data_IF_985934873891
#
_entry.id   IF_985934873891
#
_cell.length_a   1.000
_cell.length_b   1.000
_cell.length_c   1.000
_cell.angle_alpha   90.00
_cell.angle_beta   90.00
_cell.angle_gamma   90.00
#
_symmetry.space_group_name_H-M   'P 1'
#
loop_
_entity.id
_entity.type
_entity.pdbx_description
1 polymer ?
#
# COMPACT_ATOMS: atom_id res chain seq x y z
N UNK A 1 18.77 9.86 12.34
CA UNK A 1 18.91 9.66 10.57
C UNK A 1 18.71 8.63 9.53
N UNK A 2 18.34 7.85 9.19
CA UNK A 2 17.68 6.69 8.08
C UNK A 2 17.96 6.71 6.74
N UNK A 3 18.80 6.04 6.55
CA UNK A 3 18.71 5.38 4.57
C UNK A 3 18.36 3.98 4.81
N UNK A 4 16.95 3.61 4.19
CA UNK A 4 17.08 2.26 4.44
C UNK A 4 16.51 1.96 2.75
N UNK A 5 17.50 1.05 2.21
CA UNK A 5 17.85 0.25 1.20
C UNK A 5 16.88 -1.18 1.73
N UNK A 6 15.72 -1.09 0.75
CA UNK A 6 14.83 -2.09 0.58
C UNK A 6 14.51 -2.67 -0.79
N UNK A 7 13.75 -3.96 -1.01
CA UNK A 7 12.84 -4.15 -2.22
C UNK A 7 11.65 -2.72 -2.34
N UNK A 8 11.24 -2.64 -1.47
CA UNK A 8 10.08 -1.47 -1.66
C UNK A 8 10.39 -0.12 -2.10
N UNK A 9 11.90 -0.26 -2.55
CA UNK A 9 12.80 1.51 -2.51
C UNK A 9 13.09 1.66 -1.64
N UNK A 10 14.34 2.77 -2.14
CA UNK A 10 15.40 3.30 -1.41
C UNK A 10 14.24 4.78 -0.52
N UNK A 11 14.21 4.46 0.81
CA UNK A 11 13.81 5.50 1.72
C UNK A 11 14.67 5.89 2.97
N UNK A 12 14.69 7.14 3.16
CA UNK A 12 15.41 7.98 3.94
C UNK A 12 14.25 9.48 4.52
N UNK A 13 15.25 9.60 5.82
CA UNK A 13 15.16 11.03 6.07
C UNK A 13 15.66 12.02 5.08
N UNK A 14 15.33 13.11 4.46
CA UNK A 14 15.64 14.06 3.84
C UNK A 14 16.70 15.08 5.13
N UNK A 15 18.05 15.22 3.97
CA UNK A 15 19.07 16.28 4.83
C UNK A 15 19.80 14.57 5.81
N UNK A 16 21.10 15.20 6.25
CA UNK A 16 22.26 14.75 6.33
C UNK A 16 23.36 14.84 5.92
N UNK A 17 24.13 13.90 6.56
CA UNK A 17 25.36 12.80 5.85
C UNK A 17 25.12 12.17 4.15
N UNK A 18 25.85 12.04 3.24
CA UNK A 18 25.54 11.07 2.37
C UNK A 18 25.68 9.52 2.87
N UNK A 19 25.09 8.91 2.47
CA UNK A 19 25.43 7.42 2.76
C UNK A 19 23.89 7.49 4.30
N UNK A 20 24.08 8.29 5.21
CA UNK A 20 23.20 8.04 6.59
C UNK A 20 21.71 8.46 6.23
N UNK A 21 21.55 9.50 4.93
CA UNK A 21 19.84 9.52 4.73
C UNK A 21 20.00 9.70 3.32
N UNK A 22 18.61 10.20 3.29
CA UNK A 22 18.21 10.78 1.43
C UNK A 22 18.39 11.25 1.10
N UNK A 23 19.68 11.48 -0.01
CA UNK A 23 20.47 13.19 -0.08
C UNK A 23 20.39 13.11 -1.38
N UNK A 24 20.57 13.68 -2.19
CA UNK A 24 20.74 14.38 -3.25
C UNK A 24 21.75 13.50 -4.01
N UNK A 25 23.18 12.77 -3.51
CA UNK A 25 23.97 12.13 -3.99
C UNK A 25 23.79 10.74 -3.81
N UNK A 26 22.49 10.43 -2.56
CA UNK A 26 22.13 8.70 -2.99
C UNK A 26 20.91 8.70 -4.07
N UNK A 27 20.54 9.59 -4.44
CA UNK A 27 19.24 9.96 -5.27
C UNK A 27 20.05 9.89 -6.45
N UNK A 28 20.96 10.53 -7.19
CA UNK A 28 21.73 10.52 -8.73
C UNK A 28 22.35 8.94 -8.67
N UNK A 29 22.79 8.33 -7.25
CA UNK A 29 23.50 6.67 -6.67
C UNK A 29 22.41 5.87 -7.80
N UNK A 30 21.33 5.71 -6.53
CA UNK A 30 20.28 5.12 -7.18
C UNK A 30 19.23 5.11 -8.37
N UNK A 31 18.88 6.22 -8.75
CA UNK A 31 18.60 6.57 -9.78
C UNK A 31 19.16 6.02 -10.83
N UNK A 32 20.35 5.96 -10.99
CA UNK A 32 21.57 5.98 -11.94
C UNK A 32 21.83 4.19 -12.13
N UNK A 33 21.76 3.75 -10.66
CA UNK A 33 21.62 1.85 -11.01
C UNK A 33 19.93 1.39 -10.98
N UNK A 34 19.24 1.91 -11.12
CA UNK A 34 18.08 1.52 -11.91
C UNK A 34 17.54 1.58 -13.21
N UNK A 35 18.11 2.65 -13.66
CA UNK A 35 18.62 3.24 -15.23
C UNK A 35 19.17 2.08 -15.75
N UNK A 36 20.58 1.85 -15.10
CA UNK A 36 21.04 0.77 -15.46
C UNK A 36 20.41 -0.27 -15.63
N UNK A 37 20.19 -0.91 -14.08
CA UNK A 37 19.18 -2.82 -14.07
C UNK A 37 18.02 -2.42 -15.47
N UNK A 38 17.29 -1.37 -15.78
CA UNK A 38 16.30 -1.24 -16.61
C UNK A 38 16.72 -1.62 -18.27
N UNK A 39 17.92 -0.84 -18.58
CA UNK A 39 18.52 -1.22 -19.41
C UNK A 39 18.95 -2.41 -19.91
N UNK A 40 19.93 -2.90 -18.79
CA UNK A 40 20.71 -4.71 -19.01
C UNK A 40 19.16 -5.62 -18.87
N UNK A 41 17.86 -5.25 -18.08
CA UNK A 41 16.87 -6.33 -18.06
C UNK A 41 16.14 -6.54 -19.37
N UNK A 42 16.44 -5.40 -20.30
CA UNK A 42 15.89 -5.71 -21.75
C UNK A 42 14.27 -6.14 -22.08
N UNK A 43 13.97 -5.47 -20.93
CA UNK A 43 12.03 -6.14 -20.89
C UNK A 43 11.27 -5.14 -21.62
N UNK A 44 11.37 -3.70 -22.22
CA UNK A 44 10.84 -3.01 -22.97
C UNK A 44 12.18 -2.41 -23.97
N UNK A 45 11.51 -2.25 -25.04
CA UNK A 45 11.80 -1.64 -26.34
C UNK A 45 11.68 -0.09 -25.99
N UNK A 46 10.76 0.56 -25.07
CA UNK A 46 10.83 1.90 -24.79
C UNK A 46 11.93 2.63 -24.19
N UNK A 47 12.53 3.60 -24.20
CA UNK A 47 13.36 4.36 -23.73
C UNK A 47 12.26 5.65 -22.88
N UNK A 48 11.67 5.29 -22.52
CA UNK A 48 10.94 6.34 -21.88
C UNK A 48 11.01 5.58 -19.96
N UNK A 49 10.98 6.52 -19.26
CA UNK A 49 10.86 6.16 -17.81
C UNK A 49 9.82 7.08 -16.98
N UNK A 50 8.62 6.79 -16.39
CA UNK A 50 7.58 7.77 -15.73
C UNK A 50 7.88 8.32 -14.53
N UNK A 51 8.35 9.38 -14.21
CA UNK A 51 8.76 9.75 -12.78
C UNK A 51 6.87 10.50 -12.34
N UNK A 52 6.38 10.22 -11.18
CA UNK A 52 5.28 10.80 -10.30
C UNK A 52 5.82 11.03 -8.94
N UNK A 53 5.24 11.39 -8.10
CA UNK A 53 5.44 12.17 -6.70
C UNK A 53 4.19 12.39 -5.79
N UNK A 54 4.07 12.22 -4.73
CA UNK A 54 3.25 12.73 -4.09
C UNK A 54 3.38 14.19 -3.49
N UNK A 55 2.82 15.17 -2.61
CA UNK A 55 3.16 16.78 -2.36
C UNK A 55 3.73 16.78 -1.13
N UNK A 56 4.84 15.43 -0.92
CA UNK A 56 5.90 15.94 0.01
C UNK A 56 6.76 17.32 -0.18
N UNK A 57 6.76 18.24 0.55
CA UNK A 57 7.86 19.20 0.76
C UNK A 57 9.29 19.41 -0.17
N UNK A 58 9.85 18.07 0.26
CA UNK A 58 11.09 17.08 -0.72
C UNK A 58 11.17 17.25 -1.46
N UNK A 59 9.55 16.83 -2.37
CA UNK A 59 9.46 16.02 -3.65
C UNK A 59 9.69 16.82 -5.00
N UNK A 60 9.74 18.00 -5.20
CA UNK A 60 10.14 18.78 -5.99
C UNK A 60 11.90 18.76 -6.38
N UNK A 61 12.59 18.90 -4.86
CA UNK A 61 13.68 18.72 -5.06
C UNK A 61 14.42 17.31 -5.79
N UNK A 62 13.41 16.37 -4.65
CA UNK A 62 14.16 14.97 -5.44
C UNK A 62 13.59 14.70 -6.80
N UNK A 63 12.39 15.43 -7.62
CA UNK A 63 11.61 14.97 -8.52
C UNK A 63 12.88 15.72 -9.67
N UNK A 64 13.34 16.66 -9.36
CA UNK A 64 14.30 17.68 -10.33
C UNK A 64 15.80 16.37 -10.76
N UNK A 65 16.34 16.04 -9.12
CA UNK A 65 17.53 15.15 -9.44
C UNK A 65 17.53 13.80 -9.90
N UNK A 66 15.73 12.78 -9.85
CA UNK A 66 15.57 11.90 -10.43
C UNK A 66 15.60 12.04 -12.07
N UNK A 67 14.75 12.87 -12.16
CA UNK A 67 14.42 13.21 -13.88
C UNK A 67 15.88 13.99 -14.43
N UNK A 68 17.14 14.64 -13.84
CA UNK A 68 17.83 15.24 -14.68
C UNK A 68 19.15 14.19 -14.75
N UNK A 69 19.11 13.20 -13.48
CA UNK A 69 19.90 12.13 -13.73
C UNK A 69 19.43 10.91 -14.67
N UNK A 70 18.09 10.42 -14.72
CA UNK A 70 17.43 9.76 -16.36
C UNK A 70 17.68 10.25 -17.38
N UNK A 71 17.83 11.69 -17.63
CA UNK A 71 18.44 12.11 -18.83
C UNK A 71 19.67 11.89 -19.13
N UNK A 72 20.22 12.42 -18.19
CA UNK A 72 21.53 11.90 -17.99
C UNK A 72 22.22 10.58 -18.28
N UNK A 73 21.56 9.72 -18.06
CA UNK A 73 21.31 8.58 -18.39
C UNK A 73 20.81 8.10 -19.76
N UNK A 74 20.11 9.14 -20.24
CA UNK A 74 20.02 8.61 -22.24
C UNK A 74 18.52 8.44 -22.06
N UNK A 75 18.10 8.25 -20.54
CA UNK A 75 16.34 8.38 -20.91
C UNK A 75 15.53 9.13 -20.47
N UNK A 76 13.95 9.12 -21.69
CA UNK A 76 13.38 10.28 -22.03
C UNK A 76 12.89 9.87 -20.52
N UNK A 77 12.29 11.21 -19.98
CA UNK A 77 11.39 11.81 -18.85
C UNK A 77 10.04 11.62 -18.89
N UNK A 78 8.54 10.90 -18.65
CA UNK A 78 7.75 11.50 -18.98
C UNK A 78 7.61 11.30 -17.24
N UNK A 79 7.91 12.89 -16.73
CA UNK A 79 7.42 13.55 -15.74
C UNK A 79 5.24 13.72 -15.46
N UNK A 80 4.94 13.18 -14.69
CA UNK A 80 3.25 13.18 -14.64
C UNK A 80 2.83 13.96 -13.36
N UNK A 81 4.11 14.43 -12.98
CA UNK A 81 4.09 15.81 -11.46
C UNK A 81 3.04 15.20 -10.43
N UNK A 82 2.33 15.72 -9.70
CA UNK A 82 1.40 15.35 -8.74
C UNK A 82 0.75 14.21 -8.63
N UNK A 83 0.83 12.90 -8.88
CA UNK A 83 0.28 11.48 -8.72
C UNK A 83 0.01 10.99 -7.76
N UNK A 84 -0.85 10.23 -8.21
CA UNK A 84 -0.94 8.61 -6.55
C UNK A 84 0.26 7.81 -6.92
N UNK A 85 0.55 6.99 -6.27
CA UNK A 85 1.06 5.91 -6.63
C UNK A 85 0.38 4.87 -7.69
N UNK A 86 -0.71 4.31 -7.69
CA UNK A 86 -1.65 3.88 -8.15
C UNK A 86 -1.08 4.56 -10.18
N UNK A 87 -1.71 5.54 -10.23
CA UNK A 87 -1.54 6.48 -10.99
C UNK A 87 -0.42 6.76 -11.91
N UNK A 88 0.94 6.64 -11.19
CA UNK A 88 1.97 6.19 -11.65
C UNK A 88 2.26 4.86 -12.30
N UNK A 89 2.10 4.11 -11.95
CA UNK A 89 1.27 2.51 -11.59
C UNK A 89 1.06 2.20 -13.73
N UNK A 90 -0.42 3.00 -13.63
CA UNK A 90 -0.93 2.96 -14.93
C UNK A 90 -0.37 4.16 -15.70
N UNK A 91 -0.04 5.21 -15.56
CA UNK A 91 1.32 5.70 -16.49
C UNK A 91 2.22 4.28 -16.93
N UNK A 92 2.68 4.33 -16.29
CA UNK A 92 3.59 2.83 -16.90
C UNK A 92 3.10 2.32 -18.11
N UNK A 93 1.91 1.75 -17.79
CA UNK A 93 1.35 0.59 -18.48
C UNK A 93 0.97 1.50 -19.90
N UNK A 94 0.01 2.44 -19.57
CA UNK A 94 -0.81 3.06 -20.82
C UNK A 94 0.46 4.01 -21.69
N UNK A 95 1.51 4.36 -21.03
CA UNK A 95 2.66 5.05 -21.93
C UNK A 95 3.86 3.59 -22.71
N UNK A 96 3.66 2.41 -22.07
CA UNK A 96 4.31 1.25 -22.41
C UNK A 96 5.74 1.99 -22.19
N UNK A 97 5.93 2.60 -21.35
CA UNK A 97 7.44 2.83 -20.24
C UNK A 97 8.26 1.65 -20.65
N UNK A 98 9.59 1.86 -20.04
CA UNK A 98 10.78 0.71 -20.03
C UNK A 98 10.48 0.57 -18.40
N UNK A 99 9.89 1.56 -17.46
CA UNK A 99 10.52 1.56 -16.02
C UNK A 99 9.27 2.97 -15.43
N UNK A 100 9.63 2.90 -14.39
CA UNK A 100 9.03 4.07 -13.40
C UNK A 100 9.50 4.22 -11.98
N UNK A 101 9.38 5.90 -11.75
CA UNK A 101 9.86 6.02 -10.53
C UNK A 101 8.35 6.74 -9.54
N UNK A 102 8.49 6.74 -8.53
CA UNK A 102 7.29 7.13 -7.72
C UNK A 102 8.21 7.67 -6.80
N UNK A 103 8.22 9.25 -6.50
CA UNK A 103 8.81 9.61 -5.43
C UNK A 103 7.74 10.19 -4.30
N UNK A 104 7.55 8.98 -3.22
CA UNK A 104 6.72 9.09 -1.87
C UNK A 104 7.47 7.80 -0.70
N UNK A 105 7.26 8.17 0.19
CA UNK A 105 7.33 7.59 1.55
C UNK A 105 6.44 6.96 2.00
N UNK A 106 4.99 7.16 1.23
CA UNK A 106 3.71 6.82 1.34
C UNK A 106 3.43 7.08 3.19
N UNK A 107 2.82 6.51 3.85
CA UNK A 107 2.51 6.49 5.47
C UNK A 107 3.74 7.00 6.90
N UNK A 108 4.61 7.52 5.60
CA UNK A 108 5.85 7.88 7.09
C UNK A 108 5.74 9.38 7.05
N UNK A 109 6.21 9.76 8.32
CA UNK A 109 6.11 11.00 8.43
C UNK A 109 6.78 12.07 7.27
N UNK A 110 6.84 13.55 7.57
CA UNK A 110 6.60 14.75 6.25
C UNK A 110 8.10 14.67 6.14
N UNK A 111 9.64 14.30 7.34
CA UNK A 111 10.28 14.34 6.78
C UNK A 111 11.09 13.47 6.26
N UNK A 112 10.15 12.38 5.91
CA UNK A 112 10.84 10.85 4.75
C UNK A 112 10.64 11.42 3.71
N UNK A 113 11.16 10.98 3.08
CA UNK A 113 10.94 10.40 1.10
C UNK A 113 11.95 9.01 0.71
N UNK A 114 11.40 8.35 -0.43
CA UNK A 114 11.47 7.51 -1.18
C UNK A 114 11.38 7.25 -2.35
N UNK A 115 12.10 6.72 -3.55
CA UNK A 115 12.23 5.81 -4.23
C UNK A 115 11.62 4.73 -4.41
N UNK A 116 10.34 4.80 -5.03
CA UNK A 116 9.95 3.37 -5.42
C UNK A 116 9.97 3.38 -6.77
N UNK A 117 10.40 1.77 -6.91
CA UNK A 117 10.89 1.46 -8.00
C UNK A 117 9.68 0.62 -9.44
N UNK A 118 9.38 0.57 -10.26
CA UNK A 118 8.62 0.11 -10.95
C UNK A 118 9.00 -0.90 -12.09
N UNK A 119 8.68 -1.49 -12.81
CA UNK A 119 8.95 -2.64 -14.07
C UNK A 119 8.20 -2.15 -15.28
N UNK A 120 8.41 -2.53 -15.77
CA UNK A 120 7.82 -1.83 -17.41
C UNK A 120 6.27 -2.59 -17.64
N UNK A 121 5.57 -3.26 -16.81
CA UNK A 121 4.61 -3.49 -16.49
C UNK A 121 3.87 -2.92 -15.05
N UNK A 122 4.68 -1.38 -15.07
CA UNK A 122 3.93 -0.61 -13.79
C UNK A 122 3.33 -1.42 -12.48
N UNK A 123 4.79 -2.66 -12.20
CA UNK A 123 4.56 -3.12 -10.88
C UNK A 123 5.67 -3.03 -10.07
N UNK A 124 5.54 -2.85 -9.27
CA UNK A 124 7.14 -3.02 -7.81
C UNK A 124 8.04 -4.40 -8.19
N UNK A 125 9.60 -3.34 -8.39
CA UNK A 125 10.76 -4.38 -8.42
C UNK A 125 10.50 -5.69 -7.54
N UNK A 126 10.73 -6.68 -7.81
CA UNK A 126 10.53 -7.91 -7.23
C UNK A 126 11.76 -8.02 -6.47
N UNK A 127 12.12 -8.88 -5.37
CA UNK A 127 13.30 -9.15 -4.33
C UNK A 127 14.50 -9.13 -4.60
N UNK A 128 14.77 -9.78 -6.26
CA UNK A 128 16.02 -10.31 -6.70
C UNK A 128 16.55 -8.76 -7.55
N UNK A 129 15.19 -8.23 -7.95
CA UNK A 129 15.37 -7.12 -9.06
C UNK A 129 16.53 -6.08 -8.47
N UNK A 130 15.43 -5.87 -7.26
CA UNK A 130 16.31 -5.39 -6.17
C UNK A 130 17.08 -5.13 -5.37
N UNK A 131 17.23 -6.52 -5.36
CA UNK A 131 19.12 -6.88 -5.59
C UNK A 131 19.68 -6.44 -5.89
N UNK A 132 19.56 -6.56 -7.40
CA UNK A 132 20.43 -5.98 -8.50
C UNK A 132 21.03 -4.77 -8.86
N UNK A 133 19.79 -3.72 -8.61
CA UNK A 133 19.81 -2.28 -8.25
C UNK A 133 20.77 -2.39 -7.54
N UNK A 134 20.39 -2.79 -5.86
CA UNK A 134 21.23 -2.26 -4.56
C UNK A 134 23.01 -2.81 -5.04
N UNK A 135 23.21 -3.67 -5.67
CA UNK A 135 24.54 -4.30 -6.41
C UNK A 135 24.88 -3.44 -7.46
N UNK A 136 23.96 -3.24 -8.33
CA UNK A 136 24.55 -1.93 -9.30
C UNK A 136 25.07 -0.58 -8.89
N UNK A 137 24.49 0.07 -7.57
CA UNK A 137 24.63 1.11 -6.95
C UNK A 137 25.78 0.95 -6.20
N UNK A 138 25.94 0.05 -5.44
CA UNK A 138 27.36 -0.85 -4.67
C UNK A 138 28.01 -0.22 -4.93
N UNK A 139 28.76 -1.02 -6.59
CA UNK A 139 30.16 -0.75 -7.44
C UNK A 139 29.67 0.46 -8.42
N UNK A 140 28.97 1.31 -8.20
CA UNK A 140 29.08 2.25 -9.48
C UNK A 140 28.79 1.94 -10.55
N UNK A 141 28.55 0.82 -11.26
CA UNK A 141 28.62 -0.11 -12.13
C UNK A 141 27.66 0.48 -13.23
N UNK A 142 27.51 2.17 -13.80
CA UNK A 142 26.62 2.68 -14.20
C UNK A 142 27.50 3.44 -15.65
N UNK A 143 26.99 3.97 -16.38
CA UNK A 143 27.54 4.95 -17.70
C UNK A 143 26.49 5.51 -18.00
N UNK A 144 26.93 7.17 -17.88
CA UNK A 144 26.11 8.31 -18.66
C UNK A 144 26.40 8.72 -20.32
N UNK A 145 24.96 8.88 -20.34
CA UNK A 145 24.87 9.26 -22.08
C UNK A 145 26.07 10.57 -22.70
N UNK A 146 26.53 10.39 -23.45
CA UNK A 146 26.99 11.53 -23.97
C UNK A 146 26.05 12.71 -24.53
N UNK A 147 26.28 13.64 -25.08
CA UNK A 147 25.98 14.66 -25.23
C UNK A 147 24.99 14.48 -26.70
N UNK A 148 24.96 13.59 -27.75
CA UNK A 148 24.17 13.27 -28.58
C UNK A 148 23.03 12.40 -28.16
N UNK A 149 22.99 11.76 -27.18
CA UNK A 149 22.18 10.86 -26.63
C UNK A 149 21.65 11.03 -24.89
N UNK A 150 21.57 12.45 -24.71
CA UNK A 150 20.86 12.58 -23.49
C UNK A 150 19.56 12.61 -23.38
N UNK A 151 18.73 12.11 -22.72
CA UNK A 151 17.47 11.94 -22.73
C UNK A 151 16.48 13.32 -23.09
N UNK A 152 15.43 12.82 -23.16
CA UNK A 152 13.92 14.35 -23.44
C UNK A 152 13.26 14.31 -22.06
N UNK A 153 12.82 15.06 -21.86
CA UNK A 153 11.95 15.77 -20.54
C UNK A 153 10.30 16.09 -21.34
N UNK A 154 9.20 15.35 -20.76
CA UNK A 154 7.81 15.75 -21.12
C UNK A 154 7.29 15.68 -20.11
N UNK A 155 5.92 16.98 -19.46
CA UNK A 155 5.52 16.72 -18.36
C UNK A 155 3.92 16.07 -19.09
N UNK A 156 2.97 15.70 -18.79
CA UNK A 156 1.92 15.23 -18.90
C UNK A 156 0.69 14.72 -17.70
N UNK A 157 -0.12 14.74 -16.88
CA UNK A 157 -0.65 14.24 -16.28
C UNK A 157 -1.53 12.79 -16.57
N UNK A 158 -1.93 12.14 -15.91
CA UNK A 158 -2.46 11.34 -16.30
C UNK A 158 -3.68 11.16 -15.06
N UNK A 159 -3.84 12.00 -14.07
CA UNK A 159 -5.17 11.69 -13.03
C UNK A 159 -6.50 11.00 -14.26
N UNK A 160 -6.99 12.32 -14.88
CA UNK A 160 -7.96 11.46 -16.08
C UNK A 160 -8.13 10.42 -15.93
N UNK A 161 -7.10 9.88 -16.93
CA UNK A 161 -7.17 8.50 -17.40
C UNK A 161 -7.14 7.54 -16.69
N UNK A 162 -6.41 7.64 -15.50
CA UNK A 162 -6.63 6.67 -14.11
C UNK A 162 -8.45 7.03 -13.71
N UNK A 163 -8.82 7.97 -13.27
CA UNK A 163 -10.27 8.18 -13.63
C UNK A 163 -11.21 7.90 -14.10
N UNK A 164 -10.55 7.80 -15.77
CA UNK A 164 -11.64 7.28 -16.71
C UNK A 164 -11.48 5.78 -16.71
N UNK A 165 -10.22 5.26 -16.32
CA UNK A 165 -10.33 3.46 -16.05
C UNK A 165 -11.12 2.80 -14.99
N UNK A 166 -11.21 3.59 -14.07
CA UNK A 166 -11.58 3.22 -12.37
C UNK A 166 -13.19 2.98 -12.89
N UNK A 167 -13.59 4.22 -13.77
CA UNK A 167 -15.21 4.81 -14.00
C UNK A 167 -15.75 3.24 -15.21
N UNK A 168 -14.49 2.76 -16.02
CA UNK A 168 -15.21 1.81 -16.92
C UNK A 168 -14.89 0.54 -16.32
N UNK A 169 -14.57 0.36 -14.86
CA UNK A 169 -14.49 -0.86 -14.17
C UNK A 169 -16.00 -1.70 -14.61
N UNK A 170 -16.11 -3.01 -14.67
CA UNK A 170 -17.58 -3.68 -15.20
C UNK A 170 -18.13 -3.61 -13.58
N UNK A 171 -17.84 -3.29 -12.50
CA UNK A 171 -18.71 -3.72 -11.33
C UNK A 171 -18.66 -2.07 -10.38
N UNK A 172 -18.13 -1.08 -11.42
CA UNK A 172 -18.21 0.59 -10.76
C UNK A 172 -19.91 0.95 -11.40
N UNK A 173 -20.82 1.05 -10.37
CA UNK A 173 -21.88 0.92 -10.83
C UNK A 173 -22.36 2.47 -10.67
N UNK A 174 -22.12 3.48 -11.27
CA UNK A 174 -22.03 4.66 -11.39
C UNK A 174 -22.90 5.45 -11.63
N UNK A 175 -24.14 4.76 -12.23
CA UNK A 175 -25.84 5.48 -11.81
C UNK A 175 -26.24 4.96 -10.79
N UNK A 176 -26.39 3.69 -9.98
CA UNK A 176 -26.66 3.41 -8.68
C UNK A 176 -25.83 4.53 -7.79
N UNK A 177 -24.25 4.36 -7.88
CA UNK A 177 -24.02 5.95 -6.65
C UNK A 177 -24.26 6.95 -6.58
N UNK A 178 -24.63 7.63 -8.13
CA UNK A 178 -25.61 9.24 -8.26
C UNK A 178 -26.56 8.85 -8.06
N UNK A 179 -27.54 8.13 -8.31
CA UNK A 179 -28.93 7.63 -7.28
C UNK A 179 -29.14 7.66 -6.17
N UNK A 180 -27.92 7.21 -5.62
CA UNK A 180 -27.77 7.27 -4.27
C UNK A 180 -27.36 8.53 -3.31
N UNK A 181 -27.24 9.62 -4.13
CA UNK A 181 -27.32 11.16 -4.00
C UNK A 181 -26.05 11.18 -2.25
N UNK A 182 -24.99 10.46 -2.43
CA UNK A 182 -24.20 10.09 -1.17
C UNK A 182 -23.46 11.42 -0.49
N UNK A 183 -23.38 11.76 0.60
CA UNK A 183 -22.61 12.90 1.07
C UNK A 183 -21.62 12.50 2.07
N UNK A 184 -20.30 12.58 1.73
CA UNK A 184 -19.17 11.99 2.35
C UNK A 184 -17.89 13.42 2.80
N UNK A 185 -17.63 13.39 4.24
CA UNK A 185 -16.64 13.62 4.62
C UNK A 185 -15.22 13.37 4.02
N UNK A 186 -14.15 13.56 3.61
CA UNK A 186 -13.01 13.18 2.88
C UNK A 186 -11.70 13.83 3.47
N UNK A 187 -11.13 13.23 3.98
CA UNK A 187 -9.38 13.15 4.65
C UNK A 187 -8.19 13.00 3.93
N UNK A 188 -7.38 13.87 3.31
CA UNK A 188 -6.69 13.62 1.90
C UNK A 188 -4.98 13.51 2.49
N UNK A 189 -4.91 14.26 3.96
CA UNK A 189 -3.74 14.68 4.64
C UNK A 189 -2.71 15.39 4.17
N UNK A 190 -3.44 16.62 3.42
CA UNK A 190 -2.90 17.65 2.56
C UNK A 190 -1.33 17.33 1.67
N UNK A 191 -2.49 16.29 0.50
CA UNK A 191 -1.38 15.35 -0.03
C UNK A 191 -2.11 14.74 -1.87
N UNK A 192 -2.09 13.90 -2.37
CA UNK A 192 -2.53 14.13 -3.74
C UNK A 192 -3.33 13.63 -4.10
N UNK A 193 -3.84 12.89 -3.09
CA UNK A 193 -5.63 12.59 -3.16
C UNK A 193 -6.74 14.15 -2.82
N UNK A 194 -6.11 15.49 -2.39
CA UNK A 194 -7.04 16.43 -2.47
C UNK A 194 -6.63 17.28 -4.25
N UNK A 195 -6.00 16.42 -5.02
CA UNK A 195 -6.24 16.86 -6.53
C UNK A 195 -6.91 15.98 -7.12
N UNK A 196 -6.60 14.54 -7.24
CA UNK A 196 -7.51 13.34 -7.56
C UNK A 196 -9.16 12.91 -7.26
N UNK A 197 -9.06 12.70 -6.08
CA UNK A 197 -10.92 12.42 -5.25
C UNK A 197 -11.78 13.70 -5.88
N UNK A 198 -11.66 14.53 -5.72
CA UNK A 198 -12.30 16.00 -6.30
C UNK A 198 -12.90 15.05 -7.64
N UNK A 199 -12.24 14.94 -8.74
CA UNK A 199 -12.65 14.72 -10.18
C UNK A 199 -13.29 13.27 -9.68
N UNK A 200 -12.96 12.42 -9.06
CA UNK A 200 -13.34 11.43 -9.19
C UNK A 200 -14.94 11.42 -8.40
N UNK A 201 -14.80 12.11 -7.52
CA UNK A 201 -16.00 12.24 -6.60
C UNK A 201 -17.16 12.93 -7.64
N UNK A 202 -16.83 14.14 -8.20
CA UNK A 202 -17.31 14.34 -9.26
C UNK A 202 -18.13 14.02 -10.18
N UNK A 203 -17.02 13.04 -11.22
CA UNK A 203 -17.94 12.29 -11.88
C UNK A 203 -18.73 11.10 -11.49
N UNK A 204 -18.53 10.47 -10.13
CA UNK A 204 -19.50 10.11 -9.54
C UNK A 204 -20.66 10.24 -8.73
N UNK A 205 -20.86 11.80 -8.78
CA UNK A 205 -21.63 12.42 -8.61
C UNK A 205 -22.24 12.77 -6.90
N UNK A 206 -20.97 12.61 -6.38
CA UNK A 206 -20.67 12.16 -4.99
C UNK A 206 -20.96 13.54 -4.31
N UNK A 207 -21.62 14.47 -3.29
CA UNK A 207 -21.14 15.26 -2.20
C UNK A 207 -20.38 15.31 -1.32
N UNK A 208 -19.17 16.19 -1.28
CA UNK A 208 -18.33 16.34 -0.51
C UNK A 208 -17.88 17.42 0.28
N UNK A 209 -17.07 17.01 1.63
CA UNK A 209 -16.41 18.15 2.00
C UNK A 209 -14.94 17.48 2.66
N UNK A 210 -14.07 18.38 2.21
CA UNK A 210 -12.63 18.18 2.54
C UNK A 210 -11.87 18.59 3.97
N UNK A 211 -11.65 17.34 4.30
CA UNK A 211 -10.71 17.95 5.32
C UNK A 211 -9.19 17.74 4.93
N UNK A 212 -8.52 18.69 5.79
CA UNK A 212 -6.80 18.75 4.96
C UNK A 212 -6.34 18.50 3.41
N UNK A 213 -7.56 19.48 2.27
CA UNK A 213 -7.45 19.17 0.77
C UNK A 213 -6.47 19.75 -0.15
N UNK A 214 -5.55 20.81 1.07
CA UNK A 214 -4.49 20.90 0.59
C UNK A 214 -3.01 20.25 0.04
N UNK A 215 -2.63 19.68 -1.82
CA UNK A 215 -2.17 18.95 -1.76
C UNK A 215 -0.43 20.36 -1.44
N UNK A 216 -0.15 20.62 -0.58
CA UNK A 216 1.11 21.36 0.02
C UNK A 216 2.25 20.54 0.42
N UNK A 217 1.98 19.29 1.03
CA UNK A 217 2.59 17.97 1.99
C UNK A 217 2.56 18.64 3.37
N UNK A 218 2.58 19.53 3.68
CA UNK A 218 2.20 20.20 5.17
C UNK A 218 1.16 19.02 5.73
N UNK A 219 1.24 17.47 6.66
CA UNK A 219 0.32 16.50 6.86
C UNK A 219 0.45 16.97 8.08
N UNK A 220 -1.63 17.39 7.98
CA UNK A 220 -2.05 17.99 9.36
C UNK A 220 -2.02 16.91 10.22
N UNK A 221 -1.77 15.71 10.34
CA UNK A 221 -1.94 14.75 11.15
C UNK A 221 -0.81 13.16 10.85
N UNK A 222 -0.14 12.54 12.00
CA UNK A 222 -0.11 11.38 11.31
C UNK A 222 -0.26 10.82 10.09
N UNK A 223 0.48 10.07 8.97
CA UNK A 223 -0.50 9.68 7.92
C UNK A 223 -1.10 8.63 7.48
N UNK A 224 -0.60 7.82 8.94
CA UNK A 224 -0.89 6.65 8.37
C UNK A 224 -3.03 6.50 8.82
N UNK A 225 -3.24 6.25 7.85
CA UNK A 225 -5.09 5.87 8.00
C UNK A 225 -6.09 5.14 9.22
N UNK A 226 -4.67 5.28 10.62
CA UNK A 226 -5.36 4.26 11.51
C UNK A 226 -6.26 5.70 12.55
N UNK A 227 -7.24 4.84 13.54
CA UNK A 227 -8.41 5.21 14.23
C UNK A 227 -7.39 6.23 15.06
N UNK A 228 -6.53 6.17 15.68
CA UNK A 228 -5.88 7.02 16.74
C UNK A 228 -5.31 8.56 15.98
N UNK A 229 -5.18 8.26 14.57
CA UNK A 229 -4.71 9.40 13.88
C UNK A 229 -5.92 10.35 13.28
N UNK A 230 -7.21 9.89 13.25
CA UNK A 230 -8.49 10.29 12.86
C UNK A 230 -9.21 10.77 13.44
N UNK A 231 -8.96 11.44 14.62
CA UNK A 231 -9.96 12.45 15.90
C UNK A 231 -10.87 13.43 14.50
N UNK A 232 -10.21 14.04 14.02
CA UNK A 232 -10.99 14.77 13.40
C UNK A 232 -11.78 14.79 12.18
N UNK A 233 -11.51 13.85 11.42
CA UNK A 233 -12.51 13.35 10.87
C UNK A 233 -13.64 12.26 11.27
N UNK A 234 -13.16 11.93 11.99
CA UNK A 234 -14.57 11.32 13.07
C UNK A 234 -15.55 12.03 13.38
N UNK A 235 -14.70 13.39 14.16
CA UNK A 235 -15.65 14.85 14.79
C UNK A 235 -16.37 15.40 14.03
N UNK A 236 -16.26 15.59 12.55
CA UNK A 236 -16.85 15.68 11.67
C UNK A 236 -17.83 15.46 11.47
N UNK A 237 -17.75 13.84 10.95
CA UNK A 237 -19.47 12.65 10.45
C UNK A 237 -19.94 12.95 11.93
N UNK A 238 -19.55 13.35 13.24
CA UNK A 238 -20.50 13.10 14.74
C UNK A 238 -20.78 13.80 14.59
N UNK A 239 -20.84 15.37 13.75
CA UNK A 239 -21.76 16.74 13.74
C UNK A 239 -22.78 16.13 13.02
N UNK A 240 -23.06 15.38 12.08
CA UNK A 240 -24.01 14.54 10.99
C UNK A 240 -24.54 15.22 9.59
N UNK A 241 -25.22 14.85 8.89
CA UNK A 241 -25.12 14.82 7.71
C UNK A 241 -24.24 14.48 6.68
N UNK A 242 -23.53 13.79 6.98
CA UNK A 242 -22.57 12.60 6.17
C UNK A 242 -23.30 10.98 6.21
N UNK A 243 -23.00 10.55 5.41
CA UNK A 243 -23.18 9.30 5.13
C UNK A 243 -22.24 8.27 5.61
N UNK A 244 -20.55 8.53 5.11
CA UNK A 244 -19.33 8.35 5.65
C UNK A 244 -18.06 9.39 5.41
N UNK A 245 -17.18 8.82 5.93
CA UNK A 245 -16.23 9.17 6.06
C UNK A 245 -15.17 8.90 4.74
N UNK A 246 -14.23 8.92 4.24
CA UNK A 246 -13.01 8.70 3.49
C UNK A 246 -12.00 9.05 3.85
N UNK A 247 -10.82 8.18 3.83
CA UNK A 247 -9.44 8.11 4.28
C UNK A 247 -8.31 7.72 3.43
N UNK A 248 -7.55 8.81 2.72
CA UNK A 248 -6.17 7.86 1.96
C UNK A 248 -5.37 8.74 2.91
N UNK A 249 -3.70 7.66 2.40
CA UNK A 249 -2.34 8.21 2.75
C UNK A 249 -2.11 9.32 1.62
N UNK A 250 -0.92 9.65 2.01
CA UNK A 250 0.11 10.87 1.46
C UNK A 250 -0.10 10.49 -0.38
N UNK A 251 0.44 9.44 -0.64
CA UNK A 251 0.14 8.52 -2.08
C UNK A 251 -0.96 7.76 -2.34
N UNK A 252 -2.15 7.68 -1.93
CA UNK A 252 -3.77 7.12 -2.36
C UNK A 252 -3.43 5.58 -2.63
N UNK A 253 -3.11 5.21 -2.04
CA UNK A 253 -2.49 3.52 -1.78
C UNK A 253 -3.03 2.69 -1.13
N UNK A 254 -3.88 3.51 0.00
CA UNK A 254 -4.40 3.22 1.06
C UNK A 254 -5.95 3.43 1.23
N UNK A 255 -6.19 3.15 2.44
CA UNK A 255 -8.28 3.84 2.12
C UNK A 255 -8.77 3.04 3.26
N UNK A 256 -9.16 4.26 4.33
CA UNK A 256 -10.12 3.52 5.31
C UNK A 256 -11.35 4.26 5.46
N UNK A 257 -12.43 3.57 5.99
CA UNK A 257 -13.79 4.16 5.88
C UNK A 257 -14.21 4.61 7.04
N UNK A 258 -15.07 5.66 7.36
CA UNK A 258 -15.82 6.11 8.84
C UNK A 258 -17.23 5.89 8.65
N UNK A 259 -17.65 5.34 9.44
CA UNK A 259 -19.51 5.16 9.50
C UNK A 259 -19.89 6.46 9.58
N UNK A 260 -21.18 6.26 9.28
CA UNK A 260 -22.26 7.22 9.54
C UNK A 260 -22.58 7.98 10.82
N UNK A 261 -21.77 7.29 12.15
CA UNK A 261 -22.02 7.25 13.16
C UNK A 261 -20.50 7.95 14.06
N UNK A 262 -19.37 8.16 12.99
CA UNK A 262 -18.62 8.48 13.52
C UNK A 262 -17.38 7.27 14.00
N UNK A 263 -17.49 5.82 14.25
CA UNK A 263 -16.95 5.14 13.84
C UNK A 263 -15.94 4.53 13.03
N UNK A 264 -14.68 4.06 13.32
CA UNK A 264 -13.72 3.53 12.22
C UNK A 264 -14.72 2.40 11.64
N UNK A 265 -15.14 2.28 10.26
CA UNK A 265 -15.20 1.07 9.69
C UNK A 265 -13.96 -0.09 9.95
N UNK A 266 -12.96 0.69 10.08
CA UNK A 266 -11.73 -1.09 10.15
C UNK A 266 -11.13 -0.43 8.79
N UNK A 267 -9.47 -0.67 9.17
CA UNK A 267 -8.63 -0.18 7.99
C UNK A 267 -8.65 -2.03 6.88
N UNK A 268 -8.76 -3.06 8.15
CA UNK A 268 -8.65 -4.03 8.13
C UNK A 268 -9.75 -4.50 6.75
N UNK A 269 -11.27 -4.05 7.22
CA UNK A 269 -12.01 -4.37 6.43
C UNK A 269 -12.49 -3.41 5.43
N UNK A 270 -11.97 -2.86 4.71
CA UNK A 270 -11.93 -2.16 3.76
C UNK A 270 -11.75 -3.27 2.98
N UNK A 271 -10.97 -3.84 2.64
CA UNK A 271 -10.67 -5.17 1.44
C UNK A 271 -11.70 -6.14 1.74
N UNK A 272 -12.11 -6.61 3.16
CA UNK A 272 -13.20 -7.55 3.49
C UNK A 272 -14.45 -6.95 2.51
N UNK A 273 -14.65 -6.14 2.70
CA UNK A 273 -16.34 -5.57 2.45
C UNK A 273 -16.18 -5.13 0.78
N UNK A 274 -15.39 -4.70 0.25
CA UNK A 274 -14.83 -4.85 -1.19
C UNK A 274 -14.85 -6.54 -1.76
N UNK A 275 -13.96 -7.21 -1.30
CA UNK A 275 -13.67 -8.75 -1.67
C UNK A 275 -15.46 -9.00 -1.25
N UNK A 276 -16.04 -8.99 -0.48
CA UNK A 276 -17.67 -9.29 -0.34
C UNK A 276 -18.74 -9.03 -1.78
N UNK A 277 -18.26 -7.61 -1.75
CA UNK A 277 -18.52 -6.95 -3.37
C UNK A 277 -18.44 -7.76 -4.68
N UNK A 278 -17.28 -7.77 -4.63
CA UNK A 278 -16.47 -8.86 -5.85
C UNK A 278 -17.31 -10.21 -6.02
N UNK A 279 -16.67 -10.69 -5.05
CA UNK A 279 -16.93 -12.23 -4.98
C UNK A 279 -18.50 -12.23 -5.02
N UNK A 280 -19.42 -11.55 -4.63
CA UNK A 280 -21.06 -11.23 -4.73
C UNK A 280 -21.14 -11.50 -6.29
N UNK A 281 -20.81 -10.88 -6.97
CA UNK A 281 -20.93 -10.62 -8.64
C UNK A 281 -19.86 -11.45 -9.43
N UNK A 282 -18.79 -12.13 -9.02
CA UNK A 282 -17.83 -12.95 -9.79
C UNK A 282 -17.18 -13.20 -8.79
N UNK A 283 -17.44 -14.65 -8.80
CA UNK A 283 -16.70 -15.98 -7.50
C UNK A 283 -15.31 -16.05 -8.01
N UNK A 284 -14.87 -16.34 -6.92
CA UNK A 284 -12.62 -16.38 -7.08
C UNK A 284 -11.85 -16.52 -6.26
N UNK A 285 -11.01 -16.38 -5.87
CA UNK A 285 -10.00 -16.85 -5.18
C UNK A 285 -9.58 -15.18 -4.91
N UNK A 286 -9.11 -15.06 -3.63
CA UNK A 286 -8.89 -13.99 -2.62
C UNK A 286 -7.28 -14.56 -2.12
N UNK A 287 -6.05 -13.35 -2.26
CA UNK A 287 -5.41 -13.13 -1.51
C UNK A 287 -4.41 -12.33 -0.56
N UNK A 288 -4.45 -12.53 0.94
CA UNK A 288 -3.81 -11.18 1.57
C UNK A 288 -2.51 -11.11 2.08
N UNK A 289 -2.33 -10.45 2.86
CA UNK A 289 -0.99 -10.98 3.65
C UNK A 289 -1.14 -11.75 4.64
N UNK A 290 -0.19 -11.99 5.36
CA UNK A 290 -0.16 -13.14 6.41
C UNK A 290 -0.40 -12.20 7.97
N UNK A 291 -0.35 -11.27 7.82
CA UNK A 291 -1.08 -10.18 8.81
C UNK A 291 -2.36 -9.48 9.03
N UNK A 292 -3.10 -9.90 7.79
CA UNK A 292 -4.36 -9.22 7.36
C UNK A 292 -5.14 -10.35 8.33
N UNK A 293 -6.55 -9.96 8.59
CA UNK A 293 -7.95 -10.43 9.29
C UNK A 293 -7.78 -11.64 8.40
N UNK A 294 -8.44 -12.28 9.54
CA UNK A 294 -9.00 -14.18 8.79
C UNK A 294 -10.35 -13.54 7.98
N UNK A 295 -11.07 -12.76 8.49
CA UNK A 295 -12.44 -12.24 8.43
C UNK A 295 -12.37 -12.08 6.51
N UNK A 296 -11.35 -11.72 5.53
CA UNK A 296 -11.43 -12.12 4.35
C UNK A 296 -11.07 -13.58 3.81
N UNK A 297 -10.48 -14.63 4.57
CA UNK A 297 -10.95 -15.98 4.52
C UNK A 297 -12.50 -16.31 4.86
N UNK A 298 -13.06 -16.25 5.71
CA UNK A 298 -14.71 -16.29 5.74
C UNK A 298 -15.26 -15.85 4.77
N UNK A 299 -15.48 -14.56 4.22
CA UNK A 299 -16.05 -14.03 3.35
C UNK A 299 -15.39 -14.76 2.14
N UNK A 300 -14.30 -14.94 1.94
CA UNK A 300 -13.70 -16.07 0.48
C UNK A 300 -14.49 -17.59 0.37
N UNK A 301 -14.85 -17.66 1.75
CA UNK A 301 -14.97 -19.80 1.92
C UNK A 301 -16.54 -19.32 1.99
N UNK A 302 -17.26 -18.16 2.31
CA UNK A 302 -18.63 -18.13 2.04
C UNK A 302 -18.98 -17.89 0.54
N UNK A 303 -18.37 -17.32 -0.07
CA UNK A 303 -18.64 -17.17 -2.18
C UNK A 303 -18.39 -18.17 -2.39
N UNK A 304 -17.60 -19.73 -1.59
CA UNK A 304 -16.82 -20.88 -2.44
C UNK A 304 -15.36 -20.86 -3.11
N UNK A 305 -14.98 -19.52 -2.44
CA UNK A 305 -13.58 -19.31 -2.97
C UNK A 305 -12.57 -19.71 -2.09
N UNK A 306 -11.40 -19.75 -2.81
CA UNK A 306 -10.17 -20.10 -2.41
C UNK A 306 -9.30 -19.26 -1.84
N UNK A 307 -9.10 -19.27 0.00
CA UNK A 307 -8.27 -17.79 0.09
C UNK A 307 -6.64 -18.35 0.80
N UNK A 308 -5.82 -17.60 0.21
CA UNK A 308 -4.33 -17.83 0.06
C UNK A 308 -3.43 -16.74 0.59
N UNK A 309 -2.82 -17.18 1.58
CA UNK A 309 -2.17 -15.60 2.18
C UNK A 309 -0.47 -15.63 1.52
N UNK A 310 -0.28 -14.30 1.66
CA UNK A 310 0.81 -14.51 0.97
C UNK A 310 1.84 -13.58 2.39
N UNK A 311 3.38 -13.81 1.91
CA UNK A 311 4.63 -12.76 2.93
C UNK A 311 3.79 -11.59 2.90
N UNK A 312 4.37 -10.51 3.86
CA UNK A 312 3.79 -8.99 4.00
C UNK A 312 4.82 -8.11 2.89
N UNK A 313 4.15 -7.52 2.62
CA UNK A 313 4.56 -6.52 1.32
C UNK A 313 3.36 -6.32 -0.16
N UNK A 314 3.54 -5.88 -0.97
CA UNK A 314 2.80 -5.41 -2.13
C UNK A 314 2.92 -6.66 -3.19
N UNK A 315 4.21 -6.63 -3.49
CA UNK A 315 5.13 -7.62 -4.15
C UNK A 315 4.83 -8.62 -3.72
N UNK A 316 4.24 -9.56 -2.84
CA UNK A 316 4.42 -10.55 -2.45
C UNK A 316 3.13 -10.80 -2.66
N UNK A 317 1.85 -10.02 -1.97
CA UNK A 317 0.78 -9.93 -2.11
C UNK A 317 0.23 -10.20 -4.04
N UNK A 318 1.00 -9.19 -5.04
CA UNK A 318 0.17 -9.43 -6.57
C UNK A 318 1.07 -10.81 -6.61
N UNK A 319 2.28 -11.02 -6.49
CA UNK A 319 3.07 -12.56 -7.33
C UNK A 319 2.09 -13.75 -6.43
N UNK A 320 1.33 -13.42 -5.63
CA UNK A 320 0.49 -14.68 -4.64
C UNK A 320 -0.74 -14.89 -5.58
N UNK A 321 -1.56 -13.35 -5.52
CA UNK A 321 -2.68 -13.21 -6.77
C UNK A 321 -2.66 -13.96 -7.89
N UNK A 322 -1.15 -13.37 -9.10
CA UNK A 322 -1.14 -13.95 -10.32
C UNK A 322 -0.88 -15.77 -9.83
N UNK A 323 -0.61 -16.08 -8.99
CA UNK A 323 -0.43 -17.39 -8.86
C UNK A 323 -1.29 -18.07 -8.45
N UNK A 324 -2.37 -17.69 -7.32
CA UNK A 324 -3.87 -18.22 -6.99
C UNK A 324 -4.93 -18.00 -7.68
N UNK A 325 -4.65 -17.54 -9.66
CA UNK A 325 -5.73 -16.97 -10.19
C UNK A 325 -6.89 -15.98 -9.25
N UNK A 326 -6.26 -15.01 -8.44
CA UNK A 326 -6.84 -14.05 -7.48
C UNK A 326 -7.99 -13.08 -8.16
N UNK A 327 -9.07 -12.88 -7.80
CA UNK A 327 -9.92 -11.93 -8.49
C UNK A 327 -9.41 -10.46 -7.98
N UNK A 328 -9.09 -10.61 -6.69
CA UNK A 328 -9.19 -9.73 -5.74
C UNK A 328 -8.73 -9.95 -4.58
N UNK A 329 -7.52 -8.81 -3.89
CA UNK A 329 -6.63 -8.97 -2.88
C UNK A 329 -6.25 -7.68 -2.12
N UNK A 330 -4.87 -7.69 -1.70
CA UNK A 330 -4.26 -6.74 -0.90
C UNK A 330 -4.07 -6.35 0.75
N UNK A 331 -3.72 -5.82 0.94
CA UNK A 331 -3.79 -5.54 2.51
C UNK A 331 -4.10 -5.32 3.89
N UNK A 332 -4.15 -5.68 4.72
CA UNK A 332 -4.80 -5.45 6.04
C UNK A 332 -4.53 -4.04 6.56
N UNK A 333 -4.35 -2.81 5.48
CA UNK A 333 -3.58 -1.87 6.11
C UNK A 333 -4.59 -0.99 4.98
N UNK A 334 -5.61 -1.13 4.92
CA UNK A 334 -6.69 -0.63 3.74
C UNK A 334 -6.04 -0.55 2.10
N UNK A 335 -4.97 -1.43 1.65
CA UNK A 335 -4.75 -1.58 0.26
C UNK A 335 -5.47 -2.59 -0.42
N UNK A 336 -5.96 -2.30 -1.34
CA UNK A 336 -7.06 -2.78 -2.57
C UNK A 336 -6.40 -2.98 -3.86
N UNK A 337 -6.35 -4.29 -4.14
CA UNK A 337 -5.34 -4.92 -5.40
C UNK A 337 -6.53 -5.64 -6.33
N UNK A 338 -6.78 -4.76 -7.28
CA UNK A 338 -8.26 -5.51 -7.98
C UNK A 338 -7.68 -5.76 -9.67
N UNK A 339 -7.34 -7.04 -10.06
CA UNK A 339 -6.55 -7.15 -11.30
C UNK A 339 -6.98 -6.69 -12.46
N UNK A 340 -8.53 -6.62 -12.55
CA UNK A 340 -9.03 -5.84 -13.65
C UNK A 340 -8.85 -4.40 -13.76
N UNK A 341 -8.28 -3.59 -12.79
CA UNK A 341 -8.04 -2.43 -12.98
C UNK A 341 -6.15 -2.44 -13.41
N UNK A 342 -5.26 -3.01 -12.01
CA UNK A 342 -4.22 -3.22 -11.89
C UNK A 342 -3.37 -4.12 -11.17
N UNK A 343 -2.34 -4.83 -11.21
CA UNK A 343 -1.79 -5.60 -9.87
C UNK A 343 -1.03 -4.50 -9.09
N UNK A 344 -1.59 -3.62 -8.31
CA UNK A 344 -1.06 -2.45 -7.66
C UNK A 344 -2.06 -2.08 -6.47
N UNK A 345 -2.16 -1.65 -5.61
CA UNK A 345 -3.35 -0.90 -4.36
C UNK A 345 -3.58 0.29 -4.52
N UNK A 346 -4.82 0.13 -5.23
CA UNK A 346 -5.66 1.89 -5.81
C UNK A 346 -6.61 1.91 -4.76
N UNK A 347 -6.52 3.34 -3.88
CA UNK A 347 -7.89 3.31 -3.39
C UNK A 347 -9.15 4.28 -4.45
N UNK A 348 -8.80 4.83 -5.49
CA UNK A 348 -9.91 5.26 -6.35
C UNK A 348 -10.79 4.08 -6.79
N UNK A 349 -9.95 2.72 -7.09
CA UNK A 349 -10.56 1.68 -7.33
C UNK A 349 -11.69 0.76 -6.03
N UNK A 350 -10.99 1.14 -4.71
CA UNK A 350 -11.40 0.97 -3.75
C UNK A 350 -12.58 1.60 -3.20
N UNK A 351 -12.74 2.83 -3.57
CA UNK A 351 -14.01 4.07 -3.01
C UNK A 351 -14.95 3.65 -4.36
N UNK A 352 -14.79 3.26 -5.37
CA UNK A 352 -15.81 3.23 -6.42
C UNK A 352 -16.03 1.84 -6.37
N UNK A 353 -15.66 1.25 -5.73
CA UNK A 353 -16.05 -0.54 -5.39
C UNK A 353 -17.06 -0.14 -4.22
N UNK A 354 -16.62 0.38 -3.45
CA UNK A 354 -17.43 0.46 -1.97
C UNK A 354 -18.54 1.17 -2.19
N UNK A 355 -18.70 2.47 -2.94
CA UNK A 355 -19.81 2.91 -3.09
C UNK A 355 -20.73 2.39 -3.82
N UNK A 356 -20.22 1.52 -4.94
CA UNK A 356 -20.93 0.29 -5.68
C UNK A 356 -21.99 -0.08 -5.09
N UNK A 357 -21.22 -1.10 -3.83
CA UNK A 357 -22.06 -1.82 -2.53
C UNK A 357 -22.58 -1.42 -1.98
N UNK A 358 -22.50 -0.27 -1.73
CA UNK A 358 -23.22 0.38 -0.51
C UNK A 358 -24.57 0.76 -1.02
N UNK A 359 -24.60 1.24 -2.49
CA UNK A 359 -25.55 2.19 -3.29
C UNK A 359 -26.76 1.10 -3.75
N UNK A 360 -25.93 -0.47 -3.95
CA UNK A 360 -26.54 -1.02 -4.45
C UNK A 360 -27.49 -2.43 -2.88
N UNK A 361 -26.88 -2.12 -2.32
CA UNK A 361 -27.44 -2.98 -0.81
C UNK A 361 -28.32 -2.00 0.20
N UNK A 362 -28.40 -0.43 0.07
CA UNK A 362 -29.13 0.44 0.09
C UNK A 362 -28.86 0.26 1.96
N UNK A 363 -28.04 0.37 2.49
CA UNK A 363 -27.89 0.03 3.86
C UNK A 363 -27.17 1.07 4.29
N UNK A 364 -26.77 1.39 5.36
CA UNK A 364 -25.81 2.54 6.31
C UNK A 364 -24.71 1.65 5.99
N UNK A 365 -23.42 2.46 6.30
CA UNK A 365 -21.61 2.05 6.53
C UNK A 365 -21.94 0.88 7.84
N UNK A 366 -22.32 1.63 8.97
CA UNK A 366 -22.42 0.71 10.55
C UNK A 366 -23.25 -0.08 10.29
N UNK A 367 -24.20 -0.50 9.14
CA UNK A 367 -25.06 -1.84 8.86
C UNK A 367 -24.61 -2.93 8.07
N UNK A 368 -23.42 -2.26 6.85
CA UNK A 368 -22.50 -2.97 6.33
C UNK A 368 -21.90 -3.70 6.97
N UNK A 369 -20.99 -2.72 7.86
CA UNK A 369 -20.22 -3.29 8.69
C UNK A 369 -20.38 -4.69 9.95
N UNK A 370 -21.48 -4.20 10.57
CA UNK A 370 -22.22 -5.54 11.27
C UNK A 370 -22.38 -6.93 10.65
N UNK A 371 -22.08 -7.03 9.23
CA UNK A 371 -22.67 -8.18 8.18
C UNK A 371 -21.65 -8.75 8.77
N UNK A 372 -20.33 -8.31 8.70
CA UNK A 372 -18.95 -8.96 8.87
C UNK A 372 -18.42 -9.83 10.19
N UNK A 373 -18.10 -10.71 10.07
CA UNK A 373 -17.05 -11.62 11.60
C UNK A 373 -16.63 -10.39 12.39
N UNK A 374 -16.85 -9.91 13.57
CA UNK A 374 -15.68 -9.20 14.31
C UNK A 374 -14.56 -9.89 14.79
N UNK A 375 -13.21 -9.26 14.23
CA UNK A 375 -12.04 -9.48 14.85
C UNK A 375 -11.66 -8.36 15.57
N UNK A 376 -10.21 -8.36 16.20
CA UNK A 376 -9.59 -7.29 16.61
C UNK A 376 -8.36 -7.93 16.46
N UNK A 377 -7.36 -6.69 15.70
CA UNK A 377 -6.07 -7.73 15.87
C UNK A 377 -5.05 -6.11 17.05
N UNK A 378 -4.34 -7.26 18.07
CA UNK A 378 -3.65 -6.46 18.72
C UNK A 378 -1.91 -6.52 18.12
N UNK A 379 -1.64 -5.40 18.15
CA UNK A 379 -0.34 -4.66 17.69
C UNK A 379 0.44 -4.57 18.46
N UNK A 380 1.65 -5.92 18.61
CA UNK A 380 2.78 -5.37 19.69
C UNK A 380 4.29 -5.85 19.15
N UNK A 381 4.83 -5.57 19.94
CA UNK A 381 6.65 -5.74 19.57
C UNK A 381 7.63 -6.19 20.29
N UNK A 382 8.22 -6.74 20.32
CA UNK A 382 9.97 -7.31 21.05
C UNK A 382 10.84 -6.58 20.51
N UNK A 383 11.40 -5.64 21.54
CA UNK A 383 12.78 -4.44 20.89
C UNK A 383 14.18 -6.09 20.97
N UNK A 384 14.89 -5.79 19.88
CA UNK A 384 15.78 -6.76 19.92
C UNK A 384 17.20 -5.93 20.70
N UNK A 385 17.69 -7.00 21.17
CA UNK A 385 19.34 -6.70 21.63
C UNK A 385 20.23 -7.25 20.10
N UNK A 386 21.52 -6.67 20.12
CA UNK A 386 22.46 -7.09 19.10
C UNK A 386 22.90 -8.79 18.99
N UNK A 387 22.93 -9.18 20.43
CA UNK A 387 23.07 -10.30 20.57
C UNK A 387 21.69 -11.38 20.33
N UNK A 388 20.65 -11.26 20.27
CA UNK A 388 19.21 -11.73 19.93
C UNK A 388 19.44 -12.72 18.63
N UNK A 389 19.76 -13.75 18.57
CA UNK A 389 19.46 -14.57 17.26
C UNK A 389 18.14 -14.72 16.61
N UNK A 390 17.18 -14.17 15.86
CA UNK A 390 16.25 -13.92 15.72
C UNK A 390 15.75 -15.39 15.32
N UNK A 391 16.34 -15.87 14.10
CA UNK A 391 15.86 -16.41 12.87
C UNK A 391 16.02 -17.95 14.07
N UNK A 392 16.62 -18.10 14.91
CA UNK A 392 17.14 -19.10 16.03
C UNK A 392 15.67 -19.46 16.74
N UNK A 393 15.74 -18.27 17.50
CA UNK A 393 13.99 -18.31 18.13
C UNK A 393 12.85 -18.59 17.66
N UNK A 394 12.79 -17.88 16.26
CA UNK A 394 11.54 -18.16 15.31
C UNK A 394 11.32 -19.48 14.75
N UNK A 395 12.60 -20.89 14.95
CA UNK A 395 12.70 -21.96 14.89
C UNK A 395 12.06 -22.58 15.60
N UNK A 396 12.54 -22.05 17.10
CA UNK A 396 12.06 -22.28 18.03
C UNK A 396 10.67 -22.90 18.44
N UNK A 397 10.14 -21.77 17.88
CA UNK A 397 8.58 -21.32 18.17
C UNK A 397 7.41 -22.08 17.53
N UNK A 398 8.35 -22.43 15.65
CA UNK A 398 7.71 -23.25 14.80
C UNK A 398 7.97 -24.48 15.41
N UNK A 399 9.17 -24.91 15.95
CA UNK A 399 8.91 -26.28 16.20
C UNK A 399 8.18 -26.78 17.35
N UNK A 400 8.07 -25.98 18.48
CA UNK A 400 7.16 -26.07 19.68
C UNK A 400 5.66 -26.35 19.53
N UNK A 401 5.18 -25.46 18.70
CA UNK A 401 3.86 -25.08 17.82
C UNK A 401 3.38 -26.28 16.98
N UNK A 402 4.27 -26.30 16.13
CA UNK A 402 3.82 -27.46 14.44
C UNK A 402 3.43 -28.73 15.45
N UNK A 403 3.94 -29.50 16.97
CA UNK A 403 3.19 -30.23 17.57
C UNK A 403 2.19 -30.27 18.11
N UNK A 404 1.38 -29.06 18.14
CA UNK A 404 -0.04 -29.22 18.84
C UNK A 404 -0.57 -29.45 17.37
N UNK A 405 -1.77 -30.42 17.85
CA UNK A 405 -2.75 -30.98 16.75
C UNK A 405 -3.61 -30.02 16.22
N UNK A 406 -4.02 -28.86 16.83
CA UNK A 406 -5.24 -27.92 16.65
C UNK A 406 -4.06 -26.78 15.48
N UNK A 407 -3.01 -26.81 15.82
CA UNK A 407 -2.58 -25.21 15.39
C UNK A 407 -1.40 -25.61 13.71
N UNK A 408 -2.13 -24.46 12.71
CA UNK A 408 -1.23 -24.89 11.80
C UNK A 408 -0.21 -23.67 11.72
N UNK A 409 1.36 -24.27 11.24
CA UNK A 409 1.91 -22.93 10.85
C UNK A 409 2.46 -22.87 9.79
N UNK A 410 2.79 -21.35 10.03
CA UNK A 410 2.84 -20.61 8.51
C UNK A 410 4.30 -19.90 8.64
N UNK A 411 5.40 -20.40 7.75
CA UNK A 411 6.83 -19.62 8.32
C UNK A 411 7.33 -19.09 6.89
N UNK A 412 6.07 -18.66 5.70
CA UNK A 412 6.87 -17.86 4.46
C UNK A 412 7.46 -16.58 5.04
N UNK A 413 6.88 -15.75 5.76
CA UNK A 413 7.81 -14.36 6.55
C UNK A 413 7.89 -14.47 8.02
N UNK A 414 8.31 -15.05 8.50
CA UNK A 414 8.26 -14.88 10.08
C UNK A 414 7.87 -16.88 10.29
N UNK A 415 7.39 -16.11 12.03
CA UNK A 415 6.26 -17.88 11.78
C UNK A 415 4.69 -16.86 12.47
N UNK A 416 3.81 -17.77 11.73
CA UNK A 416 2.21 -17.21 11.86
C UNK A 416 1.94 -18.56 12.47
N UNK A 417 1.36 -18.93 13.39
CA UNK A 417 0.15 -19.18 14.48
C UNK A 417 -0.98 -19.52 14.00
N UNK A 418 -1.74 -20.12 13.12
CA UNK A 418 -3.20 -20.16 12.76
C UNK A 418 -4.26 -20.99 13.86
N UNK A 419 -4.96 -20.98 15.02
CA UNK A 419 -5.19 -21.69 15.05
C UNK A 419 -7.59 -21.60 15.58
N UNK A 420 -7.79 -22.26 15.69
CA UNK A 420 -9.21 -22.06 14.85
C UNK A 420 -9.75 -21.27 14.82
N UNK A 421 -10.06 -20.73 16.33
CA UNK A 421 -10.47 -18.74 16.25
C UNK A 421 -10.24 -17.78 16.24
N UNK A 422 -8.71 -18.16 16.27
CA UNK A 422 -7.78 -17.11 16.51
C UNK A 422 -6.14 -17.34 16.07
N UNK A 423 -5.22 -16.03 15.83
CA UNK A 423 -3.85 -16.47 15.01
C UNK A 423 -2.62 -15.63 16.16
N UNK A 424 -1.51 -15.89 15.76
CA UNK A 424 -0.45 -14.76 15.97
C UNK A 424 0.50 -15.10 14.83
N UNK A 425 0.70 -13.93 14.55
CA UNK A 425 2.17 -13.65 13.66
C UNK A 425 3.48 -13.23 14.35
N UNK A 426 4.08 -13.64 14.16
CA UNK A 426 5.77 -13.05 14.95
C UNK A 426 6.96 -13.12 13.46
N UNK A 427 7.09 -11.59 13.28
CA UNK A 427 7.92 -11.06 11.98
C UNK A 427 9.38 -10.03 12.70
N UNK A 428 10.34 -10.78 12.02
CA UNK A 428 11.53 -9.72 12.09
C UNK A 428 11.07 -8.66 11.22
N UNK A 429 11.35 -7.12 11.97
CA UNK A 429 10.97 -6.29 10.91
C UNK A 429 12.31 -5.69 10.28
N UNK A 430 12.17 -5.28 9.05
CA UNK A 430 12.84 -4.87 7.82
C UNK A 430 13.64 -3.82 8.24
N UNK A 431 13.32 -3.05 8.85
CA UNK A 431 13.40 -1.44 9.10
C UNK A 431 13.38 -1.31 10.41
N UNK A 432 13.57 -1.43 11.49
CA UNK A 432 13.72 -1.69 12.47
C UNK A 432 14.41 -3.12 13.31
N UNK A 433 15.06 -3.02 14.43
CA UNK A 433 15.87 -3.96 15.25
C UNK A 433 14.12 -4.39 16.05
N UNK A 434 13.57 -5.16 15.86
CA UNK A 434 11.92 -5.74 16.72
C UNK A 434 11.56 -6.53 15.45
N UNK A 435 11.40 -7.93 16.90
CA UNK A 435 10.11 -8.76 16.40
C UNK A 435 8.48 -7.97 16.32
N UNK A 436 7.82 -7.76 15.43
CA UNK A 436 6.69 -7.64 14.77
C UNK A 436 5.79 -8.75 15.66
N UNK A 437 5.03 -8.14 16.47
CA UNK A 437 4.38 -9.74 17.26
C UNK A 437 2.74 -9.62 17.33
N UNK A 438 2.24 -9.97 15.62
CA UNK A 438 0.44 -9.38 15.78
C UNK A 438 -0.32 -10.72 15.79
N UNK A 439 -1.52 -10.28 16.62
CA UNK A 439 -2.31 -11.43 17.40
C UNK A 439 -3.60 -10.64 16.88
N UNK A 440 -4.62 -12.05 16.28
CA UNK A 440 -6.08 -11.84 16.36
C UNK A 440 -6.76 -12.18 16.98
N UNK A 441 -7.88 -12.11 17.35
CA UNK A 441 -9.51 -12.82 18.36
C UNK A 441 -10.38 -12.29 18.32
N UNK A 442 -11.37 -13.13 18.49
CA UNK A 442 -12.77 -12.53 19.03
C UNK A 442 -13.03 -11.21 19.95
N UNK A 443 -11.98 -11.03 20.64
CA UNK A 443 -12.01 -9.27 21.68
C UNK A 443 -10.33 -8.67 21.54
N UNK A 444 -10.20 -7.93 21.64
CA UNK A 444 -8.60 -6.76 21.73
C UNK A 444 -8.11 -8.03 23.32
N UNK A 445 -8.85 -8.06 23.85
CA UNK A 445 -8.33 -8.20 25.06
C UNK A 445 -7.75 -9.88 24.76
N UNK A 446 -8.52 -10.54 24.29
CA UNK A 446 -8.08 -12.04 23.71
C UNK A 446 -7.16 -11.97 22.59
N UNK A 447 -7.26 -11.20 21.69
CA UNK A 447 -6.26 -11.01 21.11
C UNK A 447 -4.56 -10.57 21.76
N UNK A 448 -4.79 -8.94 22.67
CA UNK A 448 -3.51 -8.82 23.39
C UNK A 448 -3.21 -10.12 24.36
N UNK A 449 -3.87 -10.69 25.16
CA UNK A 449 -3.13 -11.71 25.82
C UNK A 449 -2.35 -12.97 24.95
N UNK A 450 -3.11 -13.32 24.25
CA UNK A 450 -2.41 -14.15 22.96
C UNK A 450 -0.82 -13.65 22.39
N UNK A 451 -0.61 -12.18 22.47
CA UNK A 451 0.65 -11.93 21.82
C UNK A 451 1.31 -12.02 22.76
N UNK A 452 0.91 -11.35 23.91
CA UNK A 452 1.79 -11.44 24.89
C UNK A 452 2.10 -12.59 25.69
N UNK A 453 1.18 -13.91 25.08
CA UNK A 453 2.05 -14.96 25.76
C UNK A 453 3.17 -15.78 25.08
N UNK A 454 3.01 -15.10 23.78
CA UNK A 454 4.40 -15.30 22.55
C UNK A 454 5.11 -14.45 22.88
N UNK A 455 4.85 -13.16 22.79
CA UNK A 455 6.40 -12.69 23.81
C UNK A 455 6.72 -13.08 24.97
N UNK A 456 6.44 -13.21 25.59
CA UNK A 456 6.70 -14.47 27.03
C UNK A 456 7.96 -15.52 26.62
N UNK A 457 7.14 -16.01 25.68
CA UNK A 457 7.65 -17.34 25.27
C UNK A 457 8.96 -17.12 24.22
N UNK A 458 8.93 -16.18 23.89
CA UNK A 458 10.20 -15.57 23.14
C UNK A 458 11.28 -15.10 23.96
N UNK A 459 10.63 -14.51 24.99
CA UNK A 459 11.85 -14.11 26.26
C UNK A 459 12.42 -15.15 27.03
N UNK A 460 11.39 -16.06 27.18
CA UNK A 460 12.15 -16.98 27.92
C UNK A 460 12.78 -18.34 26.55
N UNK A 461 13.24 -17.68 25.90
CA UNK A 461 14.05 -18.48 24.47
C UNK A 461 15.45 -17.51 24.35
N UNK A 462 15.29 -16.40 25.01
CA UNK A 462 16.38 -15.62 24.91
C UNK A 462 18.09 -16.04 25.86
#
# INVERSE_FOLDING_TARGET
>A
MTLIKSISGIRGTIGGRAGDTLNPLDIVKFTSAYATFIRRSNQSKSNTIVVGRDARISGEMVKNVVCGTLMGMGYDVLNIGLATTPTTELAVQMSQAAGGIIITASHNPRHWNALKLLNHKGEFLTKDNGNEVLAIADKEDFEFADVDHVGKYKEESFNQRHIDSVLALKLVDTEAIRKAHFKVAVDVINSVGGIILPELLDALGVEYTFLNGEANGDFAHNPEPLEKNLSGIMAEIRKGGYDLGIVVDPDVDRLAFICEDGKMFGEEYTLVSIADYVLSNTPGNTVSNLSSTRALLDVTTKHGGVYTAAAVGEVNVTTKMKEANAIIGGEGNGGVIYPESHYGRDALVGIALFLSSLAQKKCKVSELRATFPEYFIAKNRIDLTPSTDVDAILEKVKEQYGKEPDVQVTDIDGVKLDFPDKWVHLRKSNTEPIIRVYSEASTMEEADALGKKLMQVVYDMQ
#
